data_IF_234050390721
#
_entry.id   IF_234050390721
#
_cell.length_a   1.000
_cell.length_b   1.000
_cell.length_c   1.000
_cell.angle_alpha   90.00
_cell.angle_beta   90.00
_cell.angle_gamma   90.00
#
_symmetry.space_group_name_H-M   'P 1'
#
loop_
_entity.id
_entity.type
_entity.pdbx_description
1 polymer ?
#
# COMPACT_ATOMS: atom_id res chain seq x y z
N UNK A 1 -24.25 -22.32 20.90
CA UNK A 1 -22.99 -23.42 20.73
C UNK A 1 -22.42 -23.08 19.50
N UNK A 2 -22.40 -22.44 18.60
CA UNK A 2 -21.66 -22.10 17.26
C UNK A 2 -20.17 -21.07 17.91
N UNK A 3 -20.57 -20.49 19.15
CA UNK A 3 -19.64 -19.69 19.95
C UNK A 3 -18.58 -19.72 20.61
N UNK A 4 -18.56 -20.59 21.04
CA UNK A 4 -18.10 -21.48 22.34
C UNK A 4 -16.54 -22.49 21.24
N UNK A 5 -17.09 -22.94 20.28
CA UNK A 5 -16.47 -23.48 19.70
C UNK A 5 -15.01 -22.41 18.55
N UNK A 6 -15.89 -21.47 18.62
CA UNK A 6 -14.89 -20.43 17.84
C UNK A 6 -13.68 -19.49 18.80
N UNK A 7 -13.67 -19.96 19.77
CA UNK A 7 -12.35 -19.75 20.79
C UNK A 7 -11.16 -20.16 21.01
N UNK A 8 -11.39 -21.53 20.94
CA UNK A 8 -10.62 -22.59 20.94
C UNK A 8 -9.81 -22.91 19.54
N UNK A 9 -10.07 -22.73 18.41
CA UNK A 9 -9.45 -22.65 17.19
C UNK A 9 -8.81 -21.73 17.13
N UNK A 10 -9.34 -20.75 17.14
CA UNK A 10 -8.20 -19.10 16.98
C UNK A 10 -6.97 -18.82 18.13
N UNK A 11 -6.88 -19.78 19.08
CA UNK A 11 -5.97 -19.96 19.55
C UNK A 11 -4.53 -20.70 19.21
N UNK A 12 -4.94 -21.78 18.12
CA UNK A 12 -4.30 -22.76 17.92
C UNK A 12 -3.26 -22.41 16.43
N UNK A 13 -3.60 -21.26 15.22
CA UNK A 13 -2.96 -20.27 14.50
C UNK A 13 -2.75 -19.65 14.82
N UNK A 14 -2.22 -18.90 16.03
CA UNK A 14 -1.34 -17.45 16.61
C UNK A 14 -0.77 -17.73 17.58
N UNK A 15 -0.10 -18.87 17.95
CA UNK A 15 1.20 -18.88 18.85
C UNK A 15 2.01 -18.64 18.20
N UNK A 16 2.42 -17.45 19.04
CA UNK A 16 3.35 -16.70 18.31
C UNK A 16 3.33 -15.28 17.68
N UNK A 17 2.17 -14.43 17.54
CA UNK A 17 1.63 -13.45 16.74
C UNK A 17 1.01 -12.53 17.75
N UNK A 18 1.33 -11.37 18.36
CA UNK A 18 0.52 -9.83 19.27
C UNK A 18 -0.52 -10.44 19.08
N UNK A 19 -1.21 -9.85 20.16
CA UNK A 19 -2.58 -10.32 20.15
C UNK A 19 -3.54 -9.03 19.33
N UNK A 20 -2.97 -8.11 18.94
CA UNK A 20 -3.35 -6.83 18.36
C UNK A 20 -3.71 -7.02 16.47
N UNK A 21 -2.64 -8.32 16.42
CA UNK A 21 -3.08 -8.60 14.71
C UNK A 21 -4.09 -9.59 14.82
N UNK A 22 -4.17 -10.50 15.77
CA UNK A 22 -5.36 -11.60 16.00
C UNK A 22 -6.66 -11.22 16.01
N UNK A 23 -6.56 -9.79 16.64
CA UNK A 23 -8.05 -8.92 16.27
C UNK A 23 -8.21 -8.42 15.41
N UNK A 24 -7.82 -8.05 14.71
CA UNK A 24 -7.91 -7.37 13.05
C UNK A 24 -8.19 -8.32 12.05
N UNK A 25 -7.91 -9.54 11.95
CA UNK A 25 -7.71 -11.09 11.71
C UNK A 25 -8.98 -11.46 11.97
N UNK A 26 -9.60 -11.58 13.28
CA UNK A 26 -10.70 -12.62 13.94
C UNK A 26 -11.83 -11.86 13.29
N UNK A 27 -11.65 -10.64 12.41
CA UNK A 27 -13.18 -10.07 11.78
C UNK A 27 -13.25 -10.46 10.54
N UNK A 28 -12.31 -11.26 10.08
CA UNK A 28 -11.99 -11.78 8.41
C UNK A 28 -12.16 -12.87 8.23
N UNK A 29 -13.44 -13.57 7.49
CA UNK A 29 -13.81 -14.57 7.50
C UNK A 29 -13.24 -14.34 5.64
N UNK A 30 -13.29 -15.70 5.07
CA UNK A 30 -12.49 -15.86 3.68
C UNK A 30 -12.90 -15.16 2.57
N UNK A 31 -11.82 -14.16 2.12
CA UNK A 31 -12.28 -12.89 0.97
C UNK A 31 -13.81 -12.11 2.14
N UNK A 32 -14.18 -12.00 2.93
CA UNK A 32 -15.53 -11.44 3.43
C UNK A 32 -15.25 -9.71 3.61
N UNK A 33 -14.31 -9.08 2.56
CA UNK A 33 -14.07 -7.82 2.77
C UNK A 33 -14.53 -6.86 1.73
N UNK A 34 -15.51 -5.94 1.94
CA UNK A 34 -16.35 -5.12 1.05
C UNK A 34 -15.74 -4.40 0.02
N UNK A 35 -14.56 -4.10 0.05
CA UNK A 35 -13.58 -3.42 -0.29
C UNK A 35 -12.61 -4.01 -1.54
N UNK A 36 -12.96 -3.72 -2.94
CA UNK A 36 -11.91 -4.36 -3.80
C UNK A 36 -10.44 -4.20 -3.72
N UNK A 37 -9.84 -3.25 -2.81
CA UNK A 37 -9.02 -2.76 -2.76
C UNK A 37 -8.42 -3.02 -0.75
N UNK A 38 -7.77 -3.45 -0.39
CA UNK A 38 -6.99 -3.44 0.97
C UNK A 38 -5.94 -3.11 0.70
N UNK A 39 -5.55 -2.19 2.21
CA UNK A 39 -4.39 -0.94 1.93
C UNK A 39 -3.53 -1.52 3.69
N UNK A 40 -3.06 -2.01 3.75
CA UNK A 40 -2.05 -2.24 4.89
C UNK A 40 -0.75 -1.36 5.37
N UNK A 41 -0.50 -0.74 6.49
CA UNK A 41 0.33 -0.47 6.63
C UNK A 41 1.10 -0.12 8.47
N UNK A 42 2.68 -0.56 8.06
CA UNK A 42 3.08 -1.32 9.33
C UNK A 42 4.28 -0.18 9.44
N UNK A 43 4.65 -0.16 10.81
CA UNK A 43 6.05 0.66 10.78
C UNK A 43 7.36 -0.22 10.75
N UNK A 44 7.88 0.31 10.55
CA UNK A 44 9.43 -0.10 10.27
C UNK A 44 10.43 0.47 10.28
N UNK A 45 11.20 -0.29 11.36
CA UNK A 45 12.45 0.00 11.59
C UNK A 45 13.70 0.18 10.24
N UNK A 46 14.26 1.18 10.13
CA UNK A 46 14.88 1.95 8.90
C UNK A 46 15.66 0.80 7.88
N UNK A 47 16.40 -0.51 8.35
CA UNK A 47 16.72 -1.39 7.58
C UNK A 47 15.98 -2.66 7.21
N UNK A 48 14.83 -2.58 7.03
CA UNK A 48 13.85 -4.01 6.95
C UNK A 48 13.06 -4.02 5.82
N UNK A 49 13.02 -4.70 4.74
CA UNK A 49 12.17 -4.56 3.77
C UNK A 49 11.38 -5.75 4.23
N UNK A 50 10.53 -5.59 5.15
CA UNK A 50 9.21 -6.45 5.59
C UNK A 50 8.10 -6.94 4.29
N UNK A 51 8.55 -6.98 3.32
CA UNK A 51 7.16 -6.82 2.39
C UNK A 51 6.96 -8.49 2.27
N UNK A 52 7.72 -9.30 1.89
CA UNK A 52 7.07 -10.48 1.72
C UNK A 52 6.67 -11.11 3.14
N UNK A 53 6.34 -10.77 4.38
CA UNK A 53 6.23 -11.38 5.52
C UNK A 53 4.96 -10.52 5.78
N UNK A 54 5.01 -9.35 5.43
CA UNK A 54 3.69 -7.96 4.98
C UNK A 54 2.55 -8.80 4.12
N UNK A 55 3.14 -8.40 3.13
CA UNK A 55 2.54 -9.07 2.09
C UNK A 55 1.19 -10.53 2.31
N UNK A 56 2.01 -12.03 3.27
CA UNK A 56 1.84 -12.89 3.96
C UNK A 56 0.34 -12.87 4.74
N UNK A 57 1.08 -11.76 5.71
CA UNK A 57 0.15 -11.63 6.72
C UNK A 57 -0.97 -10.72 6.19
N UNK A 58 -0.87 -9.73 5.57
CA UNK A 58 -1.80 -8.87 4.27
C UNK A 58 -2.99 -10.19 3.76
N UNK A 59 -2.49 -10.77 2.95
CA UNK A 59 -3.31 -11.62 2.35
C UNK A 59 -3.91 -12.72 3.26
N UNK A 60 -2.96 -12.96 4.27
CA UNK A 60 -3.53 -14.02 4.94
C UNK A 60 -4.81 -13.32 5.54
N UNK A 61 -5.13 -12.31 6.09
CA UNK A 61 -5.66 -11.59 6.93
C UNK A 61 -7.16 -11.63 6.11
N UNK A 62 -7.01 -11.11 4.97
CA UNK A 62 -7.96 -10.69 3.81
C UNK A 62 -8.76 -11.88 3.76
N UNK A 63 -8.28 -13.04 3.49
CA UNK A 63 -8.39 -14.15 3.27
C UNK A 63 -9.05 -14.92 4.34
N UNK A 64 -8.60 -14.79 5.43
CA UNK A 64 -9.20 -15.39 6.84
C UNK A 64 -8.42 -16.86 6.97
N UNK A 65 -7.01 -16.87 6.45
CA UNK A 65 -6.48 -18.00 6.14
C UNK A 65 -5.21 -17.83 7.13
N UNK A 66 -4.26 -18.86 7.64
CA UNK A 66 -3.05 -18.68 8.47
C UNK A 66 -1.94 -17.73 7.27
N UNK A 67 -1.18 -16.93 7.97
CA UNK A 67 -0.39 -16.68 6.85
C UNK A 67 0.75 -17.76 5.80
N UNK A 68 0.45 -18.97 6.51
CA UNK A 68 1.30 -19.80 5.87
C UNK A 68 0.83 -19.99 4.88
N UNK A 69 -0.56 -20.51 4.82
CA UNK A 69 -1.07 -21.02 3.57
C UNK A 69 -0.88 -19.62 2.37
N UNK A 70 -0.45 -18.79 2.56
CA UNK A 70 -0.07 -17.61 1.54
C UNK A 70 1.53 -17.78 0.87
N UNK A 71 1.31 -18.25 -0.39
CA UNK A 71 2.78 -18.08 -0.94
C UNK A 71 3.49 -16.83 -1.59
N UNK A 72 3.98 -15.73 -1.43
CA UNK A 72 4.82 -15.14 -2.41
C UNK A 72 5.99 -15.40 -3.32
N UNK A 73 6.21 -15.17 -4.54
CA UNK A 73 6.57 -14.56 -5.45
C UNK A 73 7.22 -13.63 -5.50
N UNK A 74 8.13 -13.50 -6.87
CA UNK A 74 8.21 -12.44 -7.65
C UNK A 74 7.86 -12.67 -8.68
N UNK A 75 7.72 -11.40 -10.10
CA UNK A 75 7.87 -11.79 -11.52
C UNK A 75 9.59 -11.01 -11.48
N UNK A 76 9.78 -11.32 -13.02
CA UNK A 76 11.39 -10.61 -13.10
C UNK A 76 11.24 -9.07 -13.12
N UNK A 77 10.30 -8.85 -13.09
CA UNK A 77 10.13 -7.28 -12.77
C UNK A 77 10.29 -6.91 -11.66
N UNK A 78 10.30 -7.45 -10.44
CA UNK A 78 10.08 -7.22 -9.06
C UNK A 78 8.71 -7.07 -8.21
N UNK A 79 7.69 -7.24 -9.39
CA UNK A 79 6.51 -7.45 -8.82
C UNK A 79 5.83 -8.49 -8.06
N UNK A 80 5.27 -8.53 -6.86
CA UNK A 80 4.88 -9.43 -5.82
C UNK A 80 4.08 -10.12 -6.64
N UNK A 81 3.68 -11.89 -6.59
CA UNK A 81 3.33 -12.58 -7.13
C UNK A 81 2.54 -13.20 -5.85
N UNK A 82 1.14 -13.57 -5.77
CA UNK A 82 0.44 -14.43 -4.63
C UNK A 82 0.23 -15.80 -5.45
N UNK A 83 0.25 -16.43 -4.62
CA UNK A 83 -0.15 -18.50 -4.64
C UNK A 83 -0.56 -18.77 -3.05
N UNK A 84 -0.74 -20.18 -3.36
CA UNK A 84 -1.65 -20.60 -2.40
C UNK A 84 -2.49 -20.21 -2.51
N UNK A 85 -3.29 -19.85 -0.80
CA UNK A 85 -4.74 -19.35 -0.63
C UNK A 85 -5.20 -18.20 -1.58
N UNK A 86 -3.48 -17.39 -1.62
CA UNK A 86 -4.49 -15.93 -2.19
C UNK A 86 -3.74 -15.82 -3.93
N UNK A 87 -3.99 -16.96 -4.63
CA UNK A 87 -4.06 -17.21 -5.81
C UNK A 87 -5.52 -16.67 -6.32
N UNK A 88 -5.22 -15.59 -7.45
CA UNK A 88 -5.37 -14.55 -8.00
C UNK A 88 -5.43 -13.23 -7.44
N UNK A 89 -5.62 -12.82 -6.48
CA UNK A 89 -5.38 -11.71 -5.83
C UNK A 89 -3.92 -10.83 -6.30
N UNK A 90 -4.00 -9.60 -6.61
CA UNK A 90 -3.09 -8.52 -6.61
C UNK A 90 -2.48 -7.84 -5.63
N UNK A 91 -1.15 -7.62 -6.16
CA UNK A 91 -0.26 -7.23 -4.69
C UNK A 91 0.45 -6.10 -5.26
N UNK A 92 0.41 -5.12 -4.70
CA UNK A 92 1.64 -3.61 -4.67
C UNK A 92 2.31 -3.82 -3.41
N UNK A 93 3.56 -3.77 -3.04
CA UNK A 93 4.29 -3.08 -2.21
C UNK A 93 5.36 -1.72 -2.41
N UNK A 94 4.93 -0.58 -1.53
CA UNK A 94 6.24 0.52 -1.28
C UNK A 94 6.08 0.34 0.47
N UNK A 95 7.76 0.57 0.53
CA UNK A 95 8.39 1.45 1.71
C UNK A 95 9.43 2.51 1.74
N UNK A 96 9.34 3.51 2.34
CA UNK A 96 9.97 4.22 2.97
C UNK A 96 11.02 3.98 4.27
N UNK A 97 12.08 4.49 4.84
CA UNK A 97 12.40 4.38 6.09
C UNK A 97 10.86 4.69 7.06
N UNK A 98 11.04 3.64 7.85
CA UNK A 98 9.85 4.01 9.12
C UNK A 98 8.40 3.79 8.72
N UNK A 99 8.34 3.35 7.07
CA UNK A 99 6.93 2.62 7.19
C UNK A 99 7.11 1.79 5.52
N UNK A 100 6.20 1.05 5.88
CA UNK A 100 6.02 -0.15 4.73
C UNK A 100 4.34 0.06 4.44
N UNK A 101 3.80 0.05 3.15
CA UNK A 101 2.58 -0.57 2.82
C UNK A 101 2.55 -1.73 1.84
N UNK A 102 1.13 -2.05 2.02
CA UNK A 102 1.12 -3.35 0.91
C UNK A 102 -0.70 -2.96 0.51
N UNK A 103 -0.96 -2.86 -0.82
CA UNK A 103 -2.15 -3.13 -1.28
C UNK A 103 -2.50 -4.53 -1.96
N UNK A 104 -3.56 -4.80 -1.95
CA UNK A 104 -4.29 -5.86 -2.10
C UNK A 104 -5.67 -5.95 -3.18
N UNK A 105 -5.27 -6.42 -4.35
CA UNK A 105 -6.40 -5.88 -5.30
C UNK A 105 -7.06 -7.05 -5.59
N UNK A 106 -8.46 -7.60 -5.30
CA UNK A 106 -8.98 -8.65 -5.99
C UNK A 106 -10.00 -8.81 -7.34
N UNK A 107 -9.82 -7.78 -7.77
CA UNK A 107 -10.57 -7.38 -9.39
C UNK A 107 -9.46 -7.04 -10.24
N UNK A 108 -8.35 -6.77 -10.34
CA UNK A 108 -7.61 -5.89 -10.79
C UNK A 108 -5.89 -5.65 -10.29
N UNK A 109 -4.80 -5.35 -11.23
CA UNK A 109 -3.82 -4.49 -10.67
C UNK A 109 -4.19 -3.47 -9.72
N UNK A 110 -3.23 -3.93 -8.72
CA UNK A 110 -3.32 -2.08 -7.96
C UNK A 110 -1.92 -1.93 -7.67
N UNK A 111 -1.65 -0.38 -7.38
CA UNK A 111 -0.47 0.08 -6.94
C UNK A 111 -0.54 1.02 -5.77
N UNK A 112 0.31 0.59 -4.86
CA UNK A 112 0.49 2.21 -3.53
C UNK A 112 1.88 1.71 -3.73
N UNK A 113 2.04 3.07 -3.54
CA UNK A 113 3.23 4.02 -2.89
C UNK A 113 3.02 5.10 -1.65
N UNK A 114 4.30 5.02 -1.11
CA UNK A 114 4.52 5.94 0.11
C UNK A 114 5.43 6.44 -0.03
N UNK A 115 5.28 8.04 0.75
CA UNK A 115 6.80 8.70 0.84
C UNK A 115 7.04 9.75 1.96
N UNK A 116 7.93 9.47 2.10
CA UNK A 116 8.09 10.23 3.25
C UNK A 116 8.62 12.22 3.52
N UNK A 117 7.48 12.54 3.54
CA UNK A 117 7.71 14.21 3.21
C UNK A 117 8.83 15.01 4.18
N UNK A 118 9.50 15.71 3.12
CA UNK A 118 10.69 16.28 3.04
C UNK A 118 11.00 17.32 1.92
N UNK A 119 12.13 17.96 2.51
CA UNK A 119 12.27 19.46 1.37
C UNK A 119 12.67 18.62 0.23
N UNK A 120 12.56 19.19 -0.56
CA UNK A 120 13.13 18.68 -2.16
C UNK A 120 12.62 20.33 -2.89
N UNK A 121 13.65 20.50 -3.72
CA UNK A 121 13.84 21.60 -4.88
C UNK A 121 12.49 21.24 -5.94
N UNK A 122 11.49 21.00 -5.39
CA UNK A 122 9.85 20.65 -5.94
C UNK A 122 9.94 21.52 -6.95
N UNK A 123 9.85 22.43 -6.93
CA UNK A 123 9.52 23.75 -8.62
C UNK A 123 11.02 23.65 -9.94
N UNK A 124 11.92 22.96 -9.17
CA UNK A 124 12.77 22.57 -10.45
C UNK A 124 13.00 21.07 -10.54
N UNK A 125 12.81 20.21 -10.27
CA UNK A 125 11.88 19.17 -10.01
C UNK A 125 10.87 18.66 -11.11
N UNK A 126 10.03 19.57 -10.80
CA UNK A 126 8.25 19.27 -11.52
C UNK A 126 8.72 19.74 -12.73
N UNK A 127 9.49 21.36 -13.35
CA UNK A 127 9.90 21.79 -14.56
C UNK A 127 10.55 20.95 -15.40
N UNK A 128 11.84 19.77 -14.92
CA UNK A 128 12.42 19.35 -15.03
C UNK A 128 11.24 17.59 -16.06
N UNK A 129 11.12 17.11 -15.24
CA UNK A 129 9.92 15.90 -14.87
C UNK A 129 8.59 16.04 -15.71
N UNK A 130 7.70 16.78 -14.74
CA UNK A 130 6.18 16.92 -14.78
C UNK A 130 5.94 17.42 -16.15
N UNK A 131 4.50 16.84 -17.00
CA UNK A 131 3.87 17.60 -17.77
C UNK A 131 3.88 19.29 -17.58
N UNK A 132 3.57 19.88 -18.69
CA UNK A 132 3.50 21.60 -17.87
C UNK A 132 2.33 21.68 -17.44
N UNK A 133 1.46 21.40 -17.77
CA UNK A 133 -0.28 21.61 -16.67
C UNK A 133 0.49 21.11 -14.98
N UNK A 134 1.24 20.59 -14.81
CA UNK A 134 1.60 20.15 -13.80
C UNK A 134 2.64 20.62 -12.68
N UNK A 135 3.73 21.10 -13.70
CA UNK A 135 4.62 22.06 -13.39
C UNK A 135 4.16 23.78 -13.28
N UNK A 136 3.15 24.14 -13.94
CA UNK A 136 2.76 25.22 -13.84
C UNK A 136 1.56 25.25 -12.57
N UNK A 137 1.02 23.97 -12.31
CA UNK A 137 0.09 24.27 -11.48
C UNK A 137 0.98 24.15 -9.59
N UNK A 138 1.91 23.33 -9.61
CA UNK A 138 2.51 23.64 -8.56
C UNK A 138 3.66 25.07 -8.25
N UNK A 139 3.77 25.71 -9.35
CA UNK A 139 4.56 26.74 -9.62
C UNK A 139 3.78 28.08 -9.02
N UNK A 140 2.51 27.52 -8.89
CA UNK A 140 1.03 28.45 -8.59
C UNK A 140 1.40 28.12 -6.79
N UNK A 141 1.73 27.38 -6.09
CA UNK A 141 1.72 27.02 -4.94
C UNK A 141 3.20 27.88 -3.89
N UNK A 142 2.55 28.04 -2.57
CA UNK A 142 3.57 28.38 -1.96
C UNK A 142 4.63 27.71 -1.38
N UNK A 143 5.94 28.26 -1.07
CA UNK A 143 6.98 27.65 -1.25
C UNK A 143 7.08 26.08 -0.06
N UNK A 144 6.30 26.49 1.28
CA UNK A 144 5.82 25.88 2.07
C UNK A 144 5.35 24.72 1.09
N UNK A 145 4.01 24.55 0.73
CA UNK A 145 3.26 24.11 0.23
C UNK A 145 3.59 22.81 -1.21
N UNK A 146 4.62 23.30 -2.02
CA UNK A 146 5.44 22.99 -2.88
C UNK A 146 5.74 21.64 -2.72
N UNK A 147 6.82 21.20 -1.85
CA UNK A 147 7.48 19.85 -1.71
C UNK A 147 6.33 19.17 -0.96
N UNK A 148 5.16 19.14 -0.58
CA UNK A 148 4.47 18.40 -0.14
C UNK A 148 3.43 17.75 -1.77
N UNK A 149 3.35 18.85 -2.27
CA UNK A 149 2.38 18.66 -3.59
C UNK A 149 2.97 17.97 -4.36
N UNK A 150 4.76 18.45 -4.65
CA UNK A 150 5.42 17.30 -5.15
C UNK A 150 5.65 16.02 -4.92
N UNK A 151 5.75 15.84 -3.84
CA UNK A 151 5.41 14.19 -3.23
C UNK A 151 4.48 13.30 -3.63
N UNK A 152 3.44 14.44 -3.43
CA UNK A 152 2.06 13.62 -3.76
C UNK A 152 1.84 13.51 -5.24
N UNK A 153 2.53 14.10 -6.08
CA UNK A 153 2.39 13.70 -7.09
C UNK A 153 3.44 12.99 -7.68
N UNK A 154 4.67 12.46 -7.15
CA UNK A 154 5.33 11.70 -7.58
C UNK A 154 4.65 10.87 -7.07
N UNK A 155 4.27 10.23 -5.98
CA UNK A 155 3.78 9.30 -5.20
C UNK A 155 2.40 8.66 -6.01
N UNK A 156 1.65 8.95 -6.83
CA UNK A 156 0.75 8.62 -7.30
C UNK A 156 1.00 8.24 -8.68
N UNK A 157 2.00 8.69 -9.32
CA UNK A 157 2.67 8.27 -10.85
C UNK A 157 3.63 6.96 -10.43
N UNK A 158 4.42 6.65 -9.46
CA UNK A 158 4.59 5.81 -8.83
C UNK A 158 3.58 4.67 -8.76
N UNK A 159 2.43 4.88 -7.92
CA UNK A 159 1.33 3.87 -7.72
C UNK A 159 1.04 3.54 -8.88
N UNK A 160 0.69 4.50 -9.94
CA UNK A 160 0.02 4.12 -11.39
C UNK A 160 1.24 3.06 -12.07
N UNK A 161 2.35 3.56 -11.93
CA UNK A 161 3.48 2.94 -12.41
C UNK A 161 4.00 1.38 -12.05
N UNK A 162 3.02 1.14 -10.91
CA UNK A 162 2.85 -0.01 -10.11
C UNK A 162 2.12 -0.96 -10.73
N UNK A 163 0.48 -0.04 -11.19
CA UNK A 163 -0.56 -0.85 -11.49
C UNK A 163 -0.11 -1.37 -13.06
N UNK A 164 0.73 -0.62 -13.79
CA UNK A 164 1.33 -0.37 -15.18
C UNK A 164 2.12 -2.04 -15.21
N UNK A 165 3.29 -1.88 -14.08
CA UNK A 165 4.35 -2.59 -13.96
C UNK A 165 5.76 -2.14 -14.59
N UNK A 166 5.40 -0.86 -15.04
CA UNK A 166 6.58 0.27 -15.61
C UNK A 166 7.57 0.75 -14.58
N UNK A 167 6.88 0.81 -13.90
CA UNK A 167 7.97 2.01 -12.82
C UNK A 167 7.67 3.52 -13.14
N UNK A 168 8.52 4.47 -13.38
CA UNK A 168 8.81 6.04 -13.51
C UNK A 168 9.36 6.06 -14.92
N UNK A 169 9.89 4.46 -15.60
CA UNK A 169 10.62 5.11 -16.83
C UNK A 169 9.64 4.88 -17.99
N UNK A 170 10.01 5.35 -19.00
CA UNK A 170 9.26 5.32 -20.27
C UNK A 170 7.92 5.89 -20.34
N UNK A 171 8.24 7.35 -20.09
CA UNK A 171 7.35 8.28 -19.60
C UNK A 171 6.55 8.82 -18.47
N UNK A 172 6.88 7.73 -17.50
CA UNK A 172 6.20 7.55 -16.69
C UNK A 172 6.43 8.69 -14.97
N UNK A 173 7.18 9.58 -15.68
CA UNK A 173 6.95 11.00 -14.86
C UNK A 173 6.02 12.14 -15.75
N UNK A 174 5.65 11.76 -17.10
CA UNK A 174 4.38 12.51 -17.65
C UNK A 174 2.88 11.95 -17.97
N UNK A 175 2.85 11.25 -16.75
CA UNK A 175 1.91 10.15 -16.35
C UNK A 175 0.71 10.95 -16.23
N UNK A 176 -0.48 11.38 -16.05
CA UNK A 176 -1.36 12.25 -15.58
C UNK A 176 -1.62 12.45 -14.14
N UNK A 177 -2.40 13.21 -13.25
CA UNK A 177 -1.83 12.58 -11.78
C UNK A 177 -3.50 14.00 -11.41
N UNK A 178 -3.95 13.65 -10.25
CA UNK A 178 -4.74 14.29 -9.58
C UNK A 178 -4.09 15.32 -9.04
N UNK A 179 -4.78 16.97 -9.58
CA UNK A 179 -3.35 18.29 -8.76
C UNK A 179 -4.43 18.44 -7.43
N UNK A 180 -4.33 18.61 -6.38
CA UNK A 180 -5.24 19.30 -5.34
C UNK A 180 -6.18 18.43 -4.78
N UNK A 181 -5.91 17.62 -4.78
CA UNK A 181 -7.21 16.21 -4.45
C UNK A 181 -6.69 16.22 -2.86
N UNK A 182 -8.31 16.25 -2.03
CA UNK A 182 -8.25 15.90 -0.82
C UNK A 182 -7.89 14.77 -0.34
N UNK A 183 -7.41 14.67 0.45
CA UNK A 183 -6.95 13.01 1.51
C UNK A 183 -8.82 12.37 1.34
N UNK A 184 -8.19 10.86 0.92
CA UNK A 184 -9.46 9.95 1.03
C UNK A 184 -8.96 8.90 0.39
N UNK A 185 -10.62 8.01 0.80
CA UNK A 185 -10.52 6.67 0.50
C UNK A 185 -11.12 6.30 -0.40
N UNK A 186 -11.87 7.41 -1.44
CA UNK A 186 -12.56 6.90 -2.65
C UNK A 186 -11.65 6.65 -4.08
N UNK A 187 -11.38 5.94 -5.15
CA UNK A 187 -10.99 5.62 -6.07
C UNK A 187 -11.71 6.61 -7.06
N UNK A 188 -10.68 7.98 -7.44
CA UNK A 188 -11.60 8.45 -8.42
C UNK A 188 -10.77 8.42 -9.59
N UNK A 189 -11.35 8.99 -10.96
CA UNK A 189 -11.01 8.85 -12.37
C UNK A 189 -9.43 9.50 -12.31
N UNK A 190 -7.93 9.54 -12.63
CA UNK A 190 -7.20 10.27 -12.92
C UNK A 190 -7.81 11.43 -14.18
N UNK A 191 -7.65 12.60 -13.96
CA UNK A 191 -8.11 13.24 -15.31
C UNK A 191 -7.05 13.44 -16.53
N UNK A 192 -8.14 12.92 -17.50
CA UNK A 192 -7.74 12.79 -19.08
C UNK A 192 -7.05 11.40 -19.44
N UNK A 193 -7.78 10.49 -18.33
CA UNK A 193 -7.52 9.03 -18.70
C UNK A 193 -8.44 8.19 -17.95
N UNK A 194 -9.39 7.28 -19.17
CA UNK A 194 -10.29 6.25 -18.02
C UNK A 194 -9.90 5.31 -17.40
N UNK A 195 -8.32 5.05 -17.95
CA UNK A 195 -7.73 3.71 -17.51
C UNK A 195 -7.49 3.58 -15.91
N UNK A 196 -7.13 4.72 -15.18
CA UNK A 196 -6.43 4.87 -13.68
C UNK A 196 -7.57 5.52 -13.17
N UNK A 197 -8.00 4.82 -11.38
CA UNK A 197 -8.45 5.76 -10.40
C UNK A 197 -7.45 5.81 -9.34
N UNK A 198 -7.45 6.58 -8.74
CA UNK A 198 -6.34 7.41 -7.22
C UNK A 198 -6.82 7.44 -6.32
N UNK A 199 -6.79 6.97 -5.39
CA UNK A 199 -7.04 7.45 -4.00
C UNK A 199 -6.06 7.85 -3.05
N UNK A 200 -6.26 8.99 -2.82
CA UNK A 200 -5.21 9.53 -1.54
C UNK A 200 -5.77 9.52 0.16
N UNK A 201 -5.39 8.05 0.79
CA UNK A 201 -5.86 7.97 2.08
C UNK A 201 -4.97 8.60 2.74
N UNK A 202 -5.05 9.10 4.30
CA UNK A 202 -4.31 9.55 5.26
C UNK A 202 -3.52 8.37 5.48
N UNK A 203 -2.15 8.80 5.75
CA UNK A 203 -1.01 8.42 5.98
C UNK A 203 -0.44 8.26 7.37
N UNK A 204 0.33 8.01 8.29
CA UNK A 204 0.88 8.61 9.54
C UNK A 204 1.59 10.03 9.26
N UNK A 205 1.74 10.30 10.23
CA UNK A 205 2.36 11.92 10.31
C UNK A 205 3.81 11.79 9.77
N UNK A 206 4.17 12.81 8.52
CA UNK A 206 5.13 12.65 8.16
C UNK A 206 5.30 12.12 6.79
N UNK A 207 4.65 11.45 6.06
CA UNK A 207 4.52 10.30 5.07
C UNK A 207 3.10 10.94 4.01
N UNK A 208 2.99 10.34 2.65
CA UNK A 208 1.56 10.54 1.91
C UNK A 208 1.93 9.34 0.83
N UNK A 209 0.70 9.00 0.79
CA UNK A 209 0.10 7.39 0.39
C UNK A 209 -0.84 7.85 -0.69
N UNK A 210 0.06 7.19 -1.81
CA UNK A 210 -1.13 6.98 -2.99
C UNK A 210 -1.63 5.74 -3.04
N UNK A 211 -2.55 5.31 -3.84
CA UNK A 211 -3.17 3.88 -4.42
C UNK A 211 -3.63 3.97 -5.57
N UNK A 212 -3.53 3.23 -6.37
CA UNK A 212 -3.97 3.16 -7.92
C UNK A 212 -4.26 2.03 -8.13
N UNK A 213 -5.74 1.75 -9.12
CA UNK A 213 -6.02 0.64 -9.92
C UNK A 213 -6.37 0.94 -10.92
N UNK A 214 -6.90 -0.03 -11.79
CA UNK A 214 -7.29 0.49 -13.09
C UNK A 214 -9.33 0.36 -12.64
N UNK A 215 -9.55 0.24 -14.14
CA UNK A 215 -10.97 0.41 -14.29
C UNK A 215 -12.22 -0.44 -13.26
N UNK A 216 -11.73 -1.57 -13.13
CA UNK A 216 -12.32 -2.73 -12.58
C UNK A 216 -12.57 -2.35 -11.08
N UNK A 217 -12.08 -1.58 -10.49
CA UNK A 217 -12.34 -0.62 -9.10
C UNK A 217 -12.10 0.40 -8.83
N UNK A 218 -13.19 0.76 -10.12
CA UNK A 218 -13.98 2.45 -9.84
C UNK A 218 -14.51 2.45 -9.27
N UNK A 219 -14.53 4.06 -8.42
CA UNK A 219 -15.28 4.58 -7.56
C UNK A 219 -15.68 3.76 -6.42
N UNK A 220 -14.81 2.46 -6.14
CA UNK A 220 -14.99 1.90 -4.29
C UNK A 220 -14.13 2.84 -3.93
N UNK A 221 -14.07 2.30 -2.89
CA UNK A 221 -13.96 3.17 -1.44
C UNK A 221 -12.68 1.92 -1.26
N UNK A 222 -11.44 2.49 -0.88
CA UNK A 222 -10.27 1.24 -0.26
C UNK A 222 -10.51 1.48 1.53
N UNK A 223 -10.26 0.42 1.92
CA UNK A 223 -10.07 0.01 3.37
C UNK A 223 -8.38 0.49 3.55
N UNK A 224 -7.84 0.97 4.53
CA UNK A 224 -6.87 1.07 5.00
C UNK A 224 -6.59 0.29 6.48
N UNK A 225 -5.83 -0.08 6.95
CA UNK A 225 -5.46 -0.93 8.01
C UNK A 225 -4.22 -0.39 8.65
N UNK A 226 -4.09 0.09 10.24
CA UNK A 226 -2.46 0.48 10.19
C UNK A 226 -2.18 -1.04 11.36
N UNK A 227 -1.65 -2.00 10.80
CA UNK A 227 -0.84 -3.05 11.83
C UNK A 227 0.04 -2.31 12.86
N UNK A 228 -0.08 -3.24 13.45
CA UNK A 228 1.27 -3.15 14.54
C UNK A 228 3.28 -3.35 14.51
N UNK A 229 3.68 -2.75 14.94
CA UNK A 229 4.80 -3.13 14.00
C UNK A 229 5.68 -4.60 13.94
N UNK A 230 6.36 -5.23 13.16
CA UNK A 230 6.44 -6.54 13.34
C UNK A 230 7.14 -6.96 14.54
N UNK A 231 7.30 -7.63 15.36
CA UNK A 231 7.80 -8.26 16.79
C UNK A 231 9.62 -8.00 16.13
N UNK A 232 9.87 -7.50 16.76
CA UNK A 232 11.45 -8.23 16.46
C UNK A 232 12.07 -9.11 16.85
N UNK A 233 13.04 -9.55 16.13
CA UNK A 233 13.36 -11.20 15.67
C UNK A 233 14.02 -11.39 16.73
N UNK A 234 14.01 -12.51 17.91
CA UNK A 234 15.03 -12.49 19.26
C UNK A 234 16.00 -12.84 18.60
N UNK A 235 16.77 -11.60 19.61
CA UNK A 235 18.49 -11.33 19.64
C UNK A 235 19.07 -12.89 19.33
N UNK A 236 19.89 -13.38 18.34
CA UNK A 236 20.16 -14.54 18.46
C UNK A 236 21.60 -14.91 19.35
N UNK A 237 21.89 -13.64 20.27
CA UNK A 237 22.72 -13.60 20.82
C UNK A 237 22.07 -13.28 22.67
N UNK A 238 21.00 -13.27 22.55
CA UNK A 238 20.61 -13.11 23.73
C UNK A 238 20.24 -15.03 24.23
N UNK A 239 20.99 -15.08 25.21
CA UNK A 239 21.40 -15.93 26.08
C UNK A 239 20.22 -15.88 27.34
N UNK A 240 19.46 -17.03 27.08
CA UNK A 240 18.30 -17.11 28.14
C UNK A 240 18.94 -17.12 29.51
N UNK A 241 18.36 -16.30 30.41
CA UNK A 241 18.55 -16.35 32.00
C UNK A 241 18.62 -17.25 32.75
#
# INVERSE_FOLDING_TARGET
MRAMLRSHMLRDVFCGMSSAVSDVCARTLPWVHPSPVLVLLTRTAERHPAGAALLRAAAGAALGVPAEQVRVGREPSGRPVLGGAARGLHASVSHVPGLSAVALGSRGPVGVDVERLRAVPAAALARRWFGAREAGWLAGRSETEQPVQFLRMWTQKEAIGKVLGTGLSDGGLLRPVRLGAPAGTALCPVPGTPRFYIALPPAPEGFVLAVASGPEAAGSRLEVLMLPPPAARPDPGAACP
#
